data_IF_886184674325
#
_entry.id   IF_886184674325
#
_cell.length_a   1.000
_cell.length_b   1.000
_cell.length_c   1.000
_cell.angle_alpha   90.00
_cell.angle_beta   90.00
_cell.angle_gamma   90.00
#
_symmetry.space_group_name_H-M   'P 1'
#
loop_
_entity.id
_entity.type
_entity.pdbx_description
1 polymer ?
#
# COMPACT_ATOMS: atom_id res chain seq x y z
N UNK A 1 0.15 -6.59 -8.67
CA UNK A 1 -1.25 -5.61 -8.55
C UNK A 1 -0.80 -4.61 -8.14
N UNK A 2 -1.38 -3.51 -9.07
CA UNK A 2 -1.55 -1.93 -8.70
C UNK A 2 -1.91 -1.65 -7.34
N UNK A 3 -2.97 -2.35 -6.95
CA UNK A 3 -3.36 -1.99 -4.88
C UNK A 3 -3.38 -3.60 -4.43
N UNK A 4 -3.00 -3.37 -3.34
CA UNK A 4 -3.28 -4.38 -2.58
C UNK A 4 -3.80 -3.48 -0.96
N UNK A 5 -5.14 -4.00 -0.36
CA UNK A 5 -5.91 -3.68 0.91
C UNK A 5 -5.82 -4.74 1.70
N UNK A 6 -5.36 -4.83 2.79
CA UNK A 6 -5.05 -5.82 4.12
C UNK A 6 -6.15 -5.40 5.19
N UNK A 7 -6.63 -6.29 5.89
CA UNK A 7 -7.05 -6.32 7.26
C UNK A 7 -5.75 -5.89 8.36
N UNK A 8 -6.12 -5.40 9.73
CA UNK A 8 -5.09 -5.91 10.54
C UNK A 8 -4.83 -6.94 11.27
N UNK A 9 -6.32 -7.48 11.41
CA UNK A 9 -6.55 -8.41 12.36
C UNK A 9 -6.75 -10.03 11.67
N UNK A 10 -5.80 -10.53 11.26
CA UNK A 10 -5.58 -11.87 10.35
C UNK A 10 -5.32 -13.28 10.89
N UNK A 11 -5.98 -14.31 10.97
CA UNK A 11 -5.74 -15.45 11.56
C UNK A 11 -3.74 -15.83 10.67
N UNK A 12 -3.24 -16.25 11.80
CA UNK A 12 -1.60 -16.55 11.35
C UNK A 12 -0.31 -15.97 11.26
N UNK A 13 -0.81 -14.74 10.58
CA UNK A 13 -0.18 -12.94 10.22
C UNK A 13 -1.11 -12.08 10.07
N UNK A 14 -0.36 -10.90 10.54
CA UNK A 14 -1.08 -10.18 10.51
C UNK A 14 -0.71 -8.64 9.78
N UNK A 15 -2.29 -7.45 9.08
CA UNK A 15 -1.71 -6.95 8.03
C UNK A 15 -0.47 -6.62 7.77
N UNK A 16 0.28 -5.89 8.68
CA UNK A 16 1.48 -5.56 8.85
C UNK A 16 2.41 -6.08 8.01
N UNK A 17 2.90 -7.41 8.26
CA UNK A 17 3.48 -8.58 8.16
C UNK A 17 3.64 -9.07 6.86
N UNK A 18 2.18 -9.03 6.49
CA UNK A 18 1.57 -9.40 5.37
C UNK A 18 1.85 -8.31 4.42
N UNK A 19 2.00 -6.62 4.61
CA UNK A 19 1.57 -5.40 3.57
C UNK A 19 3.28 -5.47 3.64
N UNK A 20 4.19 -6.23 4.22
CA UNK A 20 5.95 -5.91 4.57
C UNK A 20 6.35 -6.46 3.60
N UNK A 21 5.70 -8.17 3.17
CA UNK A 21 6.18 -9.22 2.65
C UNK A 21 5.72 -8.20 1.09
N UNK A 22 4.75 -7.84 0.89
CA UNK A 22 4.17 -7.34 -0.81
C UNK A 22 5.41 -6.28 -0.88
N UNK A 23 5.78 -5.65 0.35
CA UNK A 23 6.84 -4.71 -0.05
C UNK A 23 8.02 -5.37 -0.36
N UNK A 24 8.50 -6.09 -0.01
CA UNK A 24 9.92 -6.92 -0.17
C UNK A 24 9.54 -7.53 -1.44
N UNK A 25 8.71 -8.80 -1.99
CA UNK A 25 8.01 -9.03 -3.35
C UNK A 25 7.98 -8.49 -4.48
N UNK A 26 6.81 -6.95 -3.96
CA UNK A 26 6.12 -5.79 -5.19
C UNK A 26 6.38 -4.91 -4.27
N UNK A 27 7.61 -4.29 -4.87
CA UNK A 27 7.86 -3.15 -4.23
C UNK A 27 6.91 -1.25 -4.54
N UNK A 28 6.73 -2.16 -6.07
CA UNK A 28 5.99 -0.67 -6.74
C UNK A 28 4.29 -0.99 -6.33
N UNK A 29 3.56 -2.37 -5.45
CA UNK A 29 2.70 -2.24 -5.15
C UNK A 29 1.70 -1.05 -4.22
N UNK A 30 1.52 -0.27 -4.57
CA UNK A 30 0.49 0.35 -3.33
C UNK A 30 -0.20 -0.58 -2.55
N UNK A 31 0.15 -0.20 -1.08
CA UNK A 31 -0.20 -1.06 -0.14
C UNK A 31 -1.01 -0.15 1.11
N UNK A 32 -2.43 -0.61 1.34
CA UNK A 32 -3.46 0.24 2.15
C UNK A 32 -3.55 -0.84 3.24
N UNK A 33 -3.92 -0.39 4.50
CA UNK A 33 -5.02 -1.12 5.53
C UNK A 33 -6.30 -0.55 5.68
N UNK A 34 -6.74 -1.67 5.95
CA UNK A 34 -8.74 -1.51 6.45
C UNK A 34 -8.79 -2.11 7.60
N UNK A 35 -8.62 -1.31 8.24
CA UNK A 35 -8.83 -1.80 10.46
C UNK A 35 -10.04 -1.14 11.08
N UNK A 36 -10.05 -1.93 12.32
CA UNK A 36 -10.51 -1.37 13.32
C UNK A 36 -10.31 -0.05 14.25
N UNK A 37 -11.01 0.89 14.68
CA UNK A 37 -10.65 1.49 15.74
C UNK A 37 -9.23 1.82 16.49
N UNK A 38 -9.52 0.62 17.33
CA UNK A 38 -8.97 0.30 18.33
C UNK A 38 -7.47 -0.29 17.70
N UNK A 39 -6.92 -0.73 16.39
CA UNK A 39 -6.13 -0.69 16.12
C UNK A 39 -5.04 0.10 15.12
N UNK A 40 -6.16 1.14 15.12
CA UNK A 40 -5.10 2.50 14.21
C UNK A 40 -4.10 2.39 14.63
N UNK A 41 -4.34 2.85 15.85
CA UNK A 41 -2.77 3.98 17.16
C UNK A 41 -2.16 2.43 17.45
N UNK A 42 -2.22 1.80 17.17
CA UNK A 42 -0.74 0.21 17.05
C UNK A 42 -0.29 0.18 15.74
N UNK A 43 -1.43 0.43 14.79
CA UNK A 43 -0.72 0.24 13.35
C UNK A 43 0.05 1.22 12.84
N UNK A 44 -0.43 2.89 13.29
CA UNK A 44 0.48 3.65 13.03
C UNK A 44 1.69 3.76 13.50
N UNK A 45 2.19 3.19 14.51
CA UNK A 45 3.38 2.93 15.04
C UNK A 45 4.53 2.08 14.01
N UNK A 46 3.62 1.24 13.76
CA UNK A 46 4.35 0.27 11.95
C UNK A 46 4.18 0.77 10.75
N UNK A 47 3.44 1.95 10.96
CA UNK A 47 3.65 2.69 9.56
C UNK A 47 5.11 3.02 8.89
N UNK A 48 6.18 3.16 9.49
CA UNK A 48 7.54 3.27 9.45
C UNK A 48 8.22 1.82 8.56
N UNK A 49 7.81 0.59 9.06
CA UNK A 49 8.35 0.02 8.40
C UNK A 49 7.21 -0.99 7.27
N UNK A 50 5.88 -0.56 7.05
CA UNK A 50 5.28 -1.22 5.74
C UNK A 50 5.22 -0.24 4.72
N UNK A 51 5.59 1.07 5.02
CA UNK A 51 5.60 2.08 3.96
C UNK A 51 3.92 1.87 3.07
N UNK A 52 3.33 2.14 4.28
CA UNK A 52 1.53 1.81 3.41
C UNK A 52 1.49 3.43 3.23
N UNK A 53 0.31 3.33 1.76
CA UNK A 53 0.15 4.78 1.64
C UNK A 53 -0.83 5.21 2.17
N UNK A 54 -1.95 4.26 2.83
CA UNK A 54 -3.39 4.64 2.86
C UNK A 54 -3.83 3.93 4.26
N UNK A 55 -4.50 4.49 5.83
CA UNK A 55 -5.20 3.40 6.39
C UNK A 55 -6.59 4.40 6.30
N UNK A 56 -7.39 3.25 6.41
CA UNK A 56 -8.86 3.56 6.50
C UNK A 56 -9.64 2.52 7.71
N UNK A 57 -10.75 2.87 8.32
CA UNK A 57 -11.15 2.45 9.50
C UNK A 57 -12.44 2.09 8.83
N UNK A 58 -12.77 0.46 9.71
CA UNK A 58 -13.66 -0.22 9.73
C UNK A 58 -15.12 0.78 10.32
N UNK A 59 -16.08 0.46 9.94
CA UNK A 59 -17.01 0.09 8.98
C UNK A 59 -16.39 1.52 7.73
N UNK A 60 -16.31 1.53 6.67
CA UNK A 60 -15.70 1.86 5.73
C UNK A 60 -16.73 1.76 4.73
N UNK A 61 -17.31 3.35 4.48
CA UNK A 61 -18.45 3.69 3.32
C UNK A 61 -17.62 3.26 1.72
N UNK A 62 -18.62 2.73 0.89
CA UNK A 62 -18.23 2.38 -0.37
C UNK A 62 -17.53 3.60 -0.92
N UNK A 63 -18.15 4.75 -0.99
CA UNK A 63 -17.81 5.80 -1.39
C UNK A 63 -16.27 6.39 -0.89
N UNK A 64 -15.60 6.07 0.23
CA UNK A 64 -14.73 6.31 0.80
C UNK A 64 -13.59 5.83 -0.11
N UNK A 65 -13.83 4.51 0.31
CA UNK A 65 -13.53 3.29 -0.47
C UNK A 65 -13.18 3.25 -1.99
N UNK A 66 -13.97 3.35 -2.74
CA UNK A 66 -13.69 3.56 -4.33
C UNK A 66 -12.77 4.76 -4.54
N UNK A 67 -12.88 5.89 -3.94
CA UNK A 67 -11.73 7.11 -3.94
C UNK A 67 -10.24 6.83 -3.49
N UNK A 68 -9.87 6.30 -2.43
CA UNK A 68 -9.08 5.93 -1.70
C UNK A 68 -8.44 4.65 -3.02
N UNK A 69 -8.99 3.47 -3.11
CA UNK A 69 -8.70 2.82 -4.27
C UNK A 69 -7.98 3.45 -5.42
N UNK A 70 -8.62 4.26 -6.09
CA UNK A 70 -8.53 4.84 -7.31
C UNK A 70 -7.54 6.02 -7.21
N UNK A 71 -6.84 6.87 -5.80
CA UNK A 71 -5.85 7.48 -5.44
C UNK A 71 -4.97 6.26 -5.48
N UNK A 72 -5.07 5.74 -4.93
CA UNK A 72 -3.98 3.99 -4.87
C UNK A 72 -3.55 3.64 -6.63
N UNK A 73 -4.38 3.34 -7.06
CA UNK A 73 -4.02 3.18 -8.80
C UNK A 73 -3.02 4.10 -9.22
N UNK A 74 -3.99 5.49 -9.07
CA UNK A 74 -3.34 6.92 -9.60
C UNK A 74 -1.51 6.82 -8.97
N UNK A 75 -1.46 6.37 -7.70
CA UNK A 75 -0.18 6.76 -7.17
C UNK A 75 0.80 5.10 -7.92
N UNK A 76 0.50 4.00 -7.98
CA UNK A 76 0.79 2.57 -8.67
C UNK A 76 1.62 3.46 -10.05
N UNK A 77 0.67 3.88 -10.44
CA UNK A 77 0.99 4.96 -12.24
C UNK A 77 1.85 5.27 -12.05
N UNK A 78 2.33 6.46 -11.32
CA UNK A 78 2.89 7.35 -10.95
C UNK A 78 4.64 6.52 -10.67
N UNK A 79 4.67 5.65 -9.71
CA UNK A 79 5.39 4.87 -9.59
C UNK A 79 6.34 4.18 -10.28
N UNK A 80 5.47 3.68 -11.17
CA UNK A 80 5.98 2.48 -11.88
C UNK A 80 6.63 3.95 -13.38
N UNK A 81 5.74 4.17 -13.73
CA UNK A 81 6.27 5.17 -14.84
C UNK A 81 7.86 5.91 -14.81
N UNK A 82 7.72 6.92 -12.93
CA UNK A 82 9.20 6.94 -12.94
C UNK A 82 10.20 5.92 -13.10
N UNK A 83 9.91 4.50 -12.34
CA UNK A 83 11.08 3.48 -12.51
C UNK A 83 11.04 3.55 -14.18
N UNK A 84 9.92 3.22 -14.96
CA UNK A 84 10.41 2.69 -16.08
C UNK A 84 10.94 3.90 -17.24
N UNK A 85 10.96 5.08 -16.38
CA UNK A 85 12.23 6.45 -16.98
C UNK A 85 13.06 6.10 -16.60
N UNK A 86 13.49 6.45 -15.05
CA UNK A 86 14.71 5.79 -14.74
C UNK A 86 15.37 4.45 -15.83
N UNK A 87 15.22 3.61 -15.78
CA UNK A 87 15.74 2.32 -16.57
C UNK A 87 15.61 2.99 -18.07
N UNK A 88 14.96 3.81 -18.22
CA UNK A 88 15.48 4.32 -20.06
C UNK A 88 16.78 4.74 -20.29
N UNK A 89 16.75 5.93 -19.60
CA UNK A 89 17.93 7.12 -19.00
C UNK A 89 18.87 6.14 -18.94
N UNK A 90 19.12 5.41 -18.02
CA UNK A 90 20.32 4.79 -17.35
C UNK A 90 20.89 3.80 -18.71
N UNK A 91 20.01 2.96 -19.39
CA UNK A 91 20.19 2.30 -20.42
C UNK A 91 20.77 3.39 -21.90
N UNK A 92 19.87 4.63 -21.91
CA UNK A 92 20.54 5.53 -22.89
C UNK A 92 21.61 6.10 -23.22
N UNK A 93 22.37 6.07 -21.64
CA UNK A 93 23.76 6.91 -21.80
C UNK A 93 24.88 6.22 -21.57
N UNK A 94 24.68 4.63 -22.11
CA UNK A 94 25.78 3.32 -22.31
C UNK A 94 25.88 3.26 -23.72
#
# INVERSE_FOLDING_TARGET
FAVVVSDMRMPDMDGIQFLSRVREHYPQTVRMMLTGYADVKTAMNAVNEGNIFRFMTKPCPPEVFEKVLSAGIEQYRLITAERDLLERTLKGSV
#
